data_IF_390724497851
#
_entry.id   IF_390724497851
#
_cell.length_a   1.000
_cell.length_b   1.000
_cell.length_c   1.000
_cell.angle_alpha   90.00
_cell.angle_beta   90.00
_cell.angle_gamma   90.00
#
_symmetry.space_group_name_H-M   'P 1'
#
loop_
_entity.id
_entity.type
_entity.pdbx_description
1 polymer ?
#
# COMPACT_ATOMS: atom_id res chain seq x y z
N UNK A 1 -19.25 -15.00 -7.08
CA UNK A 1 -17.92 -14.26 -6.60
C UNK A 1 -17.30 -13.31 -6.75
N UNK A 2 -16.96 -12.90 -8.00
CA UNK A 2 -16.71 -11.50 -8.23
C UNK A 2 -16.82 -10.33 -7.89
N UNK A 3 -18.17 -9.92 -7.77
CA UNK A 3 -18.89 -9.32 -7.62
C UNK A 3 -19.07 -9.09 -5.54
N UNK A 4 -18.55 -10.09 -4.90
CA UNK A 4 -18.18 -9.93 -3.25
C UNK A 4 -17.01 -9.55 -3.35
N UNK A 5 -15.83 -10.62 -3.96
CA UNK A 5 -14.55 -9.91 -3.83
C UNK A 5 -14.36 -8.30 -4.08
N UNK A 6 -14.67 -7.65 -5.34
CA UNK A 6 -15.05 -6.24 -5.51
C UNK A 6 -15.52 -5.27 -4.42
N UNK A 7 -16.81 -6.15 -3.88
CA UNK A 7 -16.98 -5.07 -2.34
C UNK A 7 -16.05 -5.33 -1.65
N UNK A 8 -15.56 -6.30 -1.01
CA UNK A 8 -14.70 -6.18 -0.15
C UNK A 8 -13.26 -5.34 -0.22
N UNK A 9 -12.99 -5.67 -1.96
CA UNK A 9 -11.44 -4.87 -1.82
C UNK A 9 -11.89 -3.12 -1.72
N UNK A 10 -13.19 -2.90 -2.12
CA UNK A 10 -13.34 -1.65 -2.47
C UNK A 10 -13.75 -1.38 -0.57
N UNK A 11 -14.50 -1.82 0.21
CA UNK A 11 -14.31 -1.45 1.06
C UNK A 11 -13.31 -1.22 2.06
N UNK A 12 -12.44 -2.12 2.11
CA UNK A 12 -11.04 -2.80 2.32
C UNK A 12 -10.02 -1.52 1.91
N UNK A 13 -10.38 -0.80 0.88
CA UNK A 13 -9.35 0.06 -0.25
C UNK A 13 -9.80 1.42 0.64
N UNK A 14 -10.91 1.76 0.89
CA UNK A 14 -11.42 3.19 1.21
C UNK A 14 -11.28 3.11 2.52
N UNK A 15 -11.54 2.08 3.33
CA UNK A 15 -11.45 2.25 4.59
C UNK A 15 -9.90 2.30 5.08
N UNK A 16 -8.70 1.74 4.67
CA UNK A 16 -7.35 2.13 4.84
C UNK A 16 -6.92 3.50 4.19
N UNK A 17 -7.50 3.77 3.14
CA UNK A 17 -7.37 5.27 2.83
C UNK A 17 -8.11 6.22 3.61
N UNK A 18 -9.01 6.93 4.53
CA UNK A 18 -9.82 7.18 5.37
C UNK A 18 -9.20 7.05 6.56
N UNK A 19 -8.54 5.73 7.15
CA UNK A 19 -7.58 5.28 8.36
C UNK A 19 -5.85 6.54 8.13
N UNK A 20 -5.68 6.29 6.83
CA UNK A 20 -4.41 7.26 6.30
C UNK A 20 -4.64 8.29 6.54
N UNK A 21 -5.90 9.02 5.96
CA UNK A 21 -6.22 10.39 6.22
C UNK A 21 -6.03 10.89 7.99
N UNK A 22 -6.96 10.30 8.51
CA UNK A 22 -6.69 10.55 10.14
C UNK A 22 -5.64 10.49 10.93
N UNK A 23 -4.22 9.32 10.28
CA UNK A 23 -2.87 9.42 10.71
C UNK A 23 -2.22 10.60 10.17
N UNK A 24 -2.45 10.71 8.96
CA UNK A 24 -1.72 11.85 8.30
C UNK A 24 -2.11 13.20 9.42
N UNK A 25 -3.23 13.52 9.92
CA UNK A 25 -3.61 14.45 10.97
C UNK A 25 -2.73 14.29 12.36
N UNK A 26 -2.88 12.80 12.85
CA UNK A 26 -1.94 13.04 14.06
C UNK A 26 -0.85 12.61 14.05
N UNK A 27 0.18 12.83 12.30
CA UNK A 27 1.48 13.13 12.12
C UNK A 27 1.43 14.93 12.41
N UNK A 28 0.46 15.29 12.24
CA UNK A 28 0.97 16.84 12.68
C UNK A 28 1.28 17.47 14.01
N UNK A 29 0.85 16.22 14.78
CA UNK A 29 1.80 16.21 16.06
C UNK A 29 3.15 16.46 16.04
N UNK A 30 3.81 15.77 15.16
CA UNK A 30 5.37 15.88 15.40
C UNK A 30 5.89 16.96 15.67
N UNK A 31 5.53 18.37 15.16
CA UNK A 31 5.66 19.65 15.71
C UNK A 31 5.24 20.10 17.05
N UNK A 32 4.29 19.48 17.54
CA UNK A 32 3.99 19.53 19.20
C UNK A 32 4.31 18.73 20.14
N UNK A 33 3.82 17.39 19.64
CA UNK A 33 4.30 16.20 20.72
C UNK A 33 4.97 15.29 19.90
N UNK A 34 6.46 15.30 19.66
CA UNK A 34 6.72 14.07 18.89
C UNK A 34 6.99 12.95 19.87
N UNK A 35 7.09 12.48 21.08
CA UNK A 35 7.13 11.53 21.24
C UNK A 35 6.14 10.65 21.07
N UNK A 36 4.87 11.04 21.27
CA UNK A 36 3.40 10.42 21.54
C UNK A 36 3.17 10.31 19.98
N UNK A 37 3.48 10.82 18.84
CA UNK A 37 3.65 10.84 17.32
C UNK A 37 3.75 9.62 17.23
N UNK A 38 5.69 9.52 17.24
CA UNK A 38 6.22 8.35 17.42
C UNK A 38 5.94 7.14 17.83
N UNK A 39 4.82 6.74 19.19
CA UNK A 39 4.65 5.99 19.44
C UNK A 39 2.99 5.65 19.43
N UNK A 40 2.68 6.28 18.33
CA UNK A 40 0.95 6.11 17.72
C UNK A 40 1.32 5.50 16.26
N UNK A 41 2.15 6.05 15.86
CA UNK A 41 2.70 5.57 14.15
C UNK A 41 3.55 4.40 14.46
N UNK A 42 4.19 3.70 15.34
CA UNK A 42 4.40 2.40 15.44
C UNK A 42 3.28 1.49 15.51
N UNK A 43 2.18 1.61 16.48
CA UNK A 43 1.07 1.12 17.00
C UNK A 43 0.31 0.98 15.42
N UNK A 44 0.23 2.05 14.77
CA UNK A 44 -0.04 1.79 13.75
C UNK A 44 0.52 1.27 12.54
N UNK A 45 1.79 1.12 12.49
CA UNK A 45 2.00 0.05 11.38
C UNK A 45 2.12 -1.47 12.02
N UNK A 46 2.39 -1.44 13.14
CA UNK A 46 2.11 -2.76 13.83
C UNK A 46 0.49 -3.03 13.51
N UNK A 47 -0.55 -2.29 13.87
CA UNK A 47 -2.27 -3.09 13.60
C UNK A 47 -2.10 -3.30 12.30
N UNK A 48 -1.79 -2.01 11.30
CA UNK A 48 -1.77 -2.39 9.85
C UNK A 48 -1.15 -3.64 9.28
N UNK A 49 -0.34 -3.67 10.03
CA UNK A 49 0.42 -5.58 9.91
C UNK A 49 -0.45 -6.78 10.17
N UNK A 50 -0.64 -6.34 11.21
CA UNK A 50 -1.75 -7.60 11.58
C UNK A 50 -3.11 -7.36 10.60
N UNK A 51 -4.05 -6.61 10.80
CA UNK A 51 -5.16 -6.28 9.91
C UNK A 51 -5.22 -6.82 8.01
N UNK A 52 -3.61 -6.63 6.96
CA UNK A 52 -3.41 -6.70 6.01
C UNK A 52 -2.92 -8.79 6.22
N UNK A 53 -2.08 -9.34 7.48
CA UNK A 53 -2.06 -10.51 7.30
C UNK A 53 -3.01 -11.03 7.30
N UNK A 54 -4.31 -10.71 8.96
CA UNK A 54 -5.62 -11.35 8.12
C UNK A 54 -6.98 -11.53 7.35
N UNK A 55 -6.50 -10.27 6.49
CA UNK A 55 -7.30 -9.77 5.16
C UNK A 55 -6.80 -11.57 3.98
N UNK A 56 -5.43 -11.05 4.02
CA UNK A 56 -4.52 -11.65 3.10
C UNK A 56 -4.75 -13.76 3.43
N UNK A 57 -5.06 -13.46 4.63
CA UNK A 57 -4.83 -15.58 5.27
C UNK A 57 -6.34 -15.87 4.90
N UNK A 58 -7.39 -14.81 4.96
CA UNK A 58 -9.33 -15.30 4.77
C UNK A 58 -9.04 -15.48 3.05
N UNK A 59 -8.39 -14.65 2.25
CA UNK A 59 -8.85 -14.77 0.89
C UNK A 59 -7.62 -15.40 0.69
N UNK A 60 -6.53 -16.27 1.10
CA UNK A 60 -6.32 -17.56 0.51
C UNK A 60 -6.93 -18.53 1.15
N UNK A 61 -7.16 -18.81 2.00
CA UNK A 61 -7.63 -19.58 2.68
C UNK A 61 -9.51 -20.15 1.48
N UNK A 62 -10.08 -19.01 1.44
CA UNK A 62 -11.67 -18.74 0.72
C UNK A 62 -11.29 -18.92 -0.99
N UNK A 63 -9.86 -18.34 -1.74
CA UNK A 63 -10.39 -17.98 -2.92
C UNK A 63 -8.83 -18.59 -3.31
N UNK A 64 -8.00 -19.28 -2.62
CA UNK A 64 -6.39 -19.38 -3.04
C UNK A 64 -5.54 -18.63 -2.98
N UNK A 65 -4.40 -19.02 -3.78
CA UNK A 65 -3.19 -17.88 -3.46
C UNK A 65 -3.25 -16.96 -4.71
N UNK A 66 -3.23 -17.44 -5.28
CA UNK A 66 -3.20 -16.93 -6.65
C UNK A 66 -4.61 -15.31 -6.55
N UNK A 67 -5.81 -15.84 -6.09
CA UNK A 67 -6.84 -14.70 -5.65
C UNK A 67 -5.83 -13.73 -4.23
N UNK A 68 -5.39 -14.03 -3.40
CA UNK A 68 -4.75 -13.70 -2.68
C UNK A 68 -3.89 -12.19 -3.60
N UNK A 69 -2.53 -13.15 -4.02
CA UNK A 69 -1.71 -12.29 -4.40
C UNK A 69 -2.61 -11.21 -5.70
N UNK A 70 -3.57 -11.37 -6.20
CA UNK A 70 -4.39 -10.44 -7.61
C UNK A 70 -4.71 -9.42 -6.34
N UNK A 71 -5.17 -9.85 -5.57
CA UNK A 71 -6.05 -8.60 -4.51
C UNK A 71 -4.78 -7.94 -3.37
N UNK A 72 -4.05 -8.48 -3.31
CA UNK A 72 -2.67 -7.58 -2.27
C UNK A 72 -2.18 -6.86 -3.40
N UNK A 73 -1.80 -7.24 -4.38
CA UNK A 73 -1.13 -6.02 -5.57
C UNK A 73 -1.69 -4.81 -6.11
N UNK A 74 -3.13 -5.75 -6.55
CA UNK A 74 -4.49 -4.55 -6.60
C UNK A 74 -4.92 -3.49 -5.60
N UNK A 75 -5.03 -4.23 -4.23
CA UNK A 75 -4.98 -3.56 -3.24
C UNK A 75 -3.26 -2.30 -2.93
N UNK A 76 -2.49 -2.41 -3.10
CA UNK A 76 -1.30 -1.76 -3.10
C UNK A 76 -1.17 -0.80 -4.07
N UNK A 77 -1.57 -0.87 -5.35
CA UNK A 77 -1.60 -0.21 -6.31
C UNK A 77 -2.24 0.93 -6.10
N UNK A 78 -3.57 0.77 -5.55
CA UNK A 78 -5.08 1.19 -5.51
C UNK A 78 -4.68 2.15 -4.33
N UNK A 79 -4.16 1.95 -3.46
CA UNK A 79 -3.77 2.63 -2.05
C UNK A 79 -2.81 3.47 -2.03
N UNK A 80 -1.46 3.21 -2.96
CA UNK A 80 -0.60 4.37 -3.13
C UNK A 80 -1.10 5.48 -3.60
N UNK A 81 -1.90 4.82 -4.99
CA UNK A 81 -2.58 6.00 -6.11
C UNK A 81 -3.40 7.05 -4.81
N UNK A 82 -4.23 6.59 -4.68
CA UNK A 82 -5.56 7.07 -3.65
C UNK A 82 -4.97 8.04 -2.40
N UNK A 83 -3.35 7.55 -1.62
CA UNK A 83 -2.95 8.18 -0.63
C UNK A 83 -2.12 9.42 -1.18
N UNK A 84 -1.91 9.36 -2.63
CA UNK A 84 -0.85 10.47 -3.57
C UNK A 84 -1.85 11.51 -3.92
N UNK A 85 -2.71 10.81 -4.43
CA UNK A 85 -3.72 12.21 -5.18
C UNK A 85 -4.86 12.80 -4.43
N UNK A 86 -5.02 12.06 -2.96
CA UNK A 86 -6.63 12.23 -2.52
C UNK A 86 -6.05 12.79 -1.56
N UNK A 87 -4.87 12.33 -0.77
CA UNK A 87 -4.46 12.55 0.37
C UNK A 87 -2.98 13.70 0.50
N UNK A 88 -2.41 13.62 -0.07
CA UNK A 88 -0.91 13.98 0.21
C UNK A 88 -1.08 15.09 -1.27
N UNK A 89 -1.60 15.46 -2.03
CA UNK A 89 -1.82 15.89 -3.36
C UNK A 89 -0.76 16.01 -4.09
N UNK A 90 -0.11 14.79 -4.75
CA UNK A 90 1.20 14.77 -5.59
C UNK A 90 0.28 13.90 -6.70
N UNK A 91 1.51 13.67 -7.83
CA UNK A 91 0.94 12.52 -8.54
C UNK A 91 0.55 11.26 -8.42
N UNK A 92 0.16 10.70 -8.80
CA UNK A 92 -0.24 9.38 -8.62
C UNK A 92 0.71 8.72 -8.32
N UNK A 93 1.56 8.79 -9.00
CA UNK A 93 3.36 7.46 -8.83
C UNK A 93 3.78 7.72 -8.55
N UNK A 94 3.76 9.31 -7.45
CA UNK A 94 5.06 9.82 -6.25
C UNK A 94 5.61 8.88 -5.56
N UNK A 95 6.71 8.77 -5.46
CA UNK A 95 7.45 8.05 -4.97
C UNK A 95 8.13 8.98 -3.75
N UNK A 96 7.95 8.74 -2.60
CA UNK A 96 8.37 9.33 -1.05
C UNK A 96 9.99 9.07 -0.85
N UNK A 97 10.61 9.57 0.16
CA UNK A 97 11.85 9.74 0.60
C UNK A 97 12.41 8.99 2.09
N UNK A 98 10.98 8.90 2.52
CA UNK A 98 10.98 7.97 4.24
C UNK A 98 10.94 6.95 4.12
N UNK A 99 9.94 6.64 3.84
CA UNK A 99 9.61 5.00 3.87
C UNK A 99 10.19 3.90 3.23
N UNK A 100 10.24 3.28 4.02
CA UNK A 100 11.41 1.91 3.49
C UNK A 100 11.28 1.38 2.21
N UNK A 101 9.86 1.27 1.96
CA UNK A 101 9.41 0.39 0.52
C UNK A 101 9.76 1.74 -0.38
N UNK A 102 9.82 2.73 -0.08
CA UNK A 102 10.27 4.06 -1.10
C UNK A 102 12.04 4.25 -1.29
N UNK A 103 12.52 3.72 -0.58
CA UNK A 103 14.07 3.55 -0.25
C UNK A 103 14.30 2.98 -1.12
N UNK A 104 13.41 1.40 -0.90
CA UNK A 104 14.10 0.24 -1.36
C UNK A 104 13.09 0.43 -2.98
N UNK A 105 12.27 0.94 -3.87
CA UNK A 105 11.96 1.47 -4.88
C UNK A 105 12.85 2.39 -5.64
N UNK A 106 13.52 3.40 -5.03
CA UNK A 106 14.50 4.19 -5.18
C UNK A 106 15.67 3.54 -5.52
N UNK A 107 16.43 3.22 -4.66
CA UNK A 107 17.40 2.24 -4.97
C UNK A 107 17.41 1.12 -6.19
N UNK A 108 16.06 0.27 -6.77
CA UNK A 108 15.98 -0.63 -7.54
C UNK A 108 16.15 0.86 -8.63
N UNK A 109 15.25 1.92 -8.49
CA UNK A 109 15.70 3.09 -9.82
C UNK A 109 17.04 3.62 -9.99
N UNK A 110 17.89 3.86 -8.95
CA UNK A 110 19.21 3.96 -9.00
C UNK A 110 19.82 2.92 -10.46
N UNK A 111 19.81 1.97 -9.56
CA UNK A 111 20.51 0.51 -10.40
C UNK A 111 20.05 -0.07 -11.51
N UNK A 112 18.25 0.29 -11.86
CA UNK A 112 17.99 0.24 -13.36
C UNK A 112 18.07 1.57 -14.29
N UNK A 113 18.65 2.43 -13.58
CA UNK A 113 18.83 3.76 -14.23
C UNK A 113 17.48 4.49 -14.57
N UNK A 114 16.35 4.30 -13.99
CA UNK A 114 15.16 4.94 -14.08
C UNK A 114 14.57 5.98 -13.39
N UNK A 115 13.40 6.54 -13.49
CA UNK A 115 12.57 7.44 -13.12
C UNK A 115 12.46 6.23 -11.21
N UNK A 116 12.19 7.01 -10.19
CA UNK A 116 11.50 6.09 -8.96
C UNK A 116 9.89 5.99 -9.44
N UNK A 117 9.14 7.12 -9.99
CA UNK A 117 7.62 6.14 -10.20
C UNK A 117 7.56 5.71 -11.17
N UNK A 118 8.63 5.27 -12.42
CA UNK A 118 8.35 4.28 -13.18
C UNK A 118 9.03 2.81 -12.36
N UNK A 119 10.18 3.04 -11.60
CA UNK A 119 10.23 1.63 -11.34
C UNK A 119 9.27 1.22 -10.05
N UNK A 120 8.39 2.09 -9.76
CA UNK A 120 7.43 1.93 -8.58
C UNK A 120 6.50 1.04 -9.55
N UNK A 121 5.80 1.84 -10.69
CA UNK A 121 4.77 1.29 -11.59
C UNK A 121 5.03 -0.18 -11.75
N UNK A 122 6.82 -0.46 -12.57
CA UNK A 122 7.39 -1.44 -13.68
C UNK A 122 7.20 -2.58 -12.57
N UNK A 123 7.32 -2.47 -11.18
CA UNK A 123 7.14 -3.58 -9.85
C UNK A 123 5.95 -4.14 -10.08
N UNK A 124 4.99 -3.26 -9.92
CA UNK A 124 4.01 -3.48 -9.47
C UNK A 124 2.75 -4.43 -11.16
N UNK A 125 3.70 -3.95 -11.73
CA UNK A 125 3.28 -4.38 -13.29
C UNK A 125 3.86 -6.01 -13.27
N UNK A 126 4.93 -6.13 -13.23
CA UNK A 126 6.00 -7.21 -13.23
C UNK A 126 5.51 -8.16 -11.98
N UNK A 127 4.78 -8.01 -11.06
CA UNK A 127 4.42 -9.11 -10.26
C UNK A 127 2.53 -9.20 -11.19
N UNK A 128 1.98 -8.41 -11.25
CA UNK A 128 0.42 -8.94 -11.53
C UNK A 128 0.79 -9.78 -13.30
N UNK A 129 2.22 -9.48 -13.73
CA UNK A 129 2.38 -10.35 -14.87
C UNK A 129 2.77 -11.60 -14.91
N UNK A 130 3.67 -12.13 -13.86
CA UNK A 130 4.47 -13.25 -13.54
C UNK A 130 3.24 -13.45 -12.29
N UNK A 131 2.09 -13.25 -11.86
CA UNK A 131 0.99 -14.04 -11.57
C UNK A 131 0.30 -14.75 -12.90
N UNK A 132 -0.05 -14.05 -13.44
CA UNK A 132 -0.37 -14.49 -14.58
C UNK A 132 -0.25 -15.45 -15.52
N UNK A 133 1.21 -15.44 -15.50
CA UNK A 133 1.77 -16.50 -16.26
C UNK A 133 1.86 -17.53 -15.37
N UNK A 134 1.84 -17.63 -13.87
CA UNK A 134 1.99 -18.86 -13.35
C UNK A 134 0.99 -19.22 -12.58
N UNK A 135 -0.04 -18.67 -13.44
CA UNK A 135 -1.58 -19.47 -13.19
C UNK A 135 -2.05 -20.38 -13.94
#
# INVERSE_FOLDING_TARGET
MTIFLTIVFLVHLISWVLYQKHQFKERDLYATQPQEAYEQNKKWHFWKGINHLSVYAVLWATFGFYAMFVFATCFWLGFDILCNVILLKRPAFYVGQTADTDKFIRKVAELIKIKPEYASALIKVLILVLLIILK
#
